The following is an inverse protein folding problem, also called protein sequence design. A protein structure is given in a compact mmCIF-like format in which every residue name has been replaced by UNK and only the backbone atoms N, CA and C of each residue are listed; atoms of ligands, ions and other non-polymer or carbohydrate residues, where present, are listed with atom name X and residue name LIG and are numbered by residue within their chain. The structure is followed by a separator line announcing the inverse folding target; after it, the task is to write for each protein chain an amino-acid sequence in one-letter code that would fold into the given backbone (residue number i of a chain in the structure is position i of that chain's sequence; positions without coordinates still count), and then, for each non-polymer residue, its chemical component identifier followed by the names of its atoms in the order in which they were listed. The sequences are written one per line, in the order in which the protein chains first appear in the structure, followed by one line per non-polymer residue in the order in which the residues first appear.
data_IF_104926700193
#
_entry.id   IF_104926700193
#
_cell.length_a   1.000
_cell.length_b   1.000
_cell.length_c   1.000
_cell.angle_alpha   90.00
_cell.angle_beta   90.00
_cell.angle_gamma   90.00
#
_symmetry.space_group_name_H-M   'P 1'
#
loop_
_entity.id
_entity.type
_entity.pdbx_description
1 polymer ?
#
# COMPACT_ATOMS: atom_id res chain seq x y z
N UNK A 1 25.73 -10.25 15.08
CA UNK A 1 26.03 -9.66 14.34
C UNK A 1 24.67 -8.98 13.30
N UNK A 2 24.23 -8.19 13.78
CA UNK A 2 22.85 -6.89 13.24
C UNK A 2 23.51 -6.36 11.77
N UNK A 3 22.76 -6.68 10.57
CA UNK A 3 22.56 -6.24 9.58
C UNK A 3 21.95 -5.45 9.18
N UNK A 4 22.62 -4.22 9.57
CA UNK A 4 21.87 -2.64 9.13
C UNK A 4 21.01 -3.13 7.80
N UNK A 5 20.10 -2.89 7.34
CA UNK A 5 19.50 -2.95 5.95
C UNK A 5 19.73 -1.23 5.31
N UNK A 6 20.35 -1.20 4.46
CA UNK A 6 21.02 0.00 3.85
C UNK A 6 20.24 0.68 3.25
N UNK A 7 20.01 1.93 3.61
CA UNK A 7 18.92 3.24 2.84
C UNK A 7 18.79 3.47 1.22
N UNK A 8 19.87 2.05 0.53
CA UNK A 8 19.80 2.28 -0.71
C UNK A 8 18.79 1.65 -1.00
N UNK A 9 18.45 0.68 -1.02
CA UNK A 9 17.47 -0.05 -0.57
C UNK A 9 15.54 0.69 -1.18
N UNK A 10 15.51 0.95 -0.29
CA UNK A 10 14.40 2.21 -0.24
C UNK A 10 14.80 3.52 -1.07
N UNK A 11 15.69 3.57 -1.81
CA UNK A 11 15.92 4.29 -3.05
C UNK A 11 15.76 4.12 -4.85
N UNK A 12 15.28 2.79 -4.79
CA UNK A 12 15.01 1.76 -6.03
C UNK A 12 13.41 1.83 -6.29
N UNK A 13 12.92 1.71 -5.01
CA UNK A 13 11.88 1.48 -5.42
C UNK A 13 11.39 2.89 -5.66
N UNK A 14 11.49 3.81 -5.10
CA UNK A 14 11.19 5.47 -5.86
C UNK A 14 11.69 6.11 -7.03
N UNK A 15 12.45 4.98 -7.38
CA UNK A 15 13.08 5.30 -9.28
C UNK A 15 11.90 4.80 -9.87
N UNK A 16 11.66 3.35 -9.64
CA UNK A 16 10.35 2.98 -10.73
C UNK A 16 9.53 4.07 -10.96
N UNK A 17 9.00 4.26 -10.05
CA UNK A 17 7.60 4.92 -9.70
C UNK A 17 7.85 6.23 -10.29
N UNK A 18 8.75 7.06 -10.11
CA UNK A 18 9.21 8.47 -10.34
C UNK A 18 9.13 8.27 -11.96
N UNK A 19 10.06 6.86 -12.45
CA UNK A 19 9.99 7.00 -14.41
C UNK A 19 8.60 6.72 -15.11
N UNK A 20 7.68 6.33 -14.46
CA UNK A 20 6.06 6.09 -14.66
C UNK A 20 5.71 7.91 -14.65
N UNK A 21 5.70 8.39 -14.17
CA UNK A 21 5.42 10.07 -13.74
C UNK A 21 6.46 10.57 -14.44
N UNK A 22 7.30 10.57 -15.00
CA UNK A 22 7.98 11.36 -15.89
C UNK A 22 7.90 11.52 -17.10
N UNK A 23 7.05 10.19 -17.49
CA UNK A 23 6.66 9.73 -19.09
C UNK A 23 5.29 10.48 -19.38
N UNK A 24 4.70 11.23 -18.40
CA UNK A 24 3.47 11.75 -18.73
C UNK A 24 4.11 13.13 -19.67
N UNK A 25 3.21 13.54 -20.28
CA UNK A 25 3.23 14.64 -21.11
C UNK A 25 3.25 16.24 -20.00
N UNK A 26 3.90 16.94 -20.33
CA UNK A 26 3.82 17.55 -19.43
C UNK A 26 2.49 18.71 -19.21
N UNK A 27 1.95 18.76 -17.92
CA UNK A 27 0.62 19.87 -18.25
C UNK A 27 1.25 21.28 -18.04
N UNK A 28 0.73 22.40 -19.22
CA UNK A 28 1.30 23.61 -19.65
C UNK A 28 1.01 24.14 -18.15
N UNK A 29 1.84 24.79 -17.64
CA UNK A 29 2.26 25.78 -16.60
C UNK A 29 1.98 27.19 -17.14
N UNK A 30 0.86 27.63 -16.65
CA UNK A 30 0.31 28.75 -17.07
C UNK A 30 1.08 29.84 -16.34
N UNK A 31 1.82 30.66 -16.63
CA UNK A 31 2.55 31.97 -15.91
C UNK A 31 1.84 32.81 -15.64
N UNK A 32 1.43 33.04 -14.35
CA UNK A 32 0.84 33.99 -14.23
C UNK A 32 1.36 35.50 -13.73
N UNK A 33 0.99 36.69 -14.59
CA UNK A 33 1.90 37.61 -14.41
C UNK A 33 0.57 38.79 -13.58
N UNK A 34 1.31 39.28 -12.36
CA UNK A 34 0.77 40.26 -11.87
C UNK A 34 0.21 41.32 -12.28
N UNK A 35 -1.30 41.56 -12.16
CA UNK A 35 -1.55 42.83 -12.00
C UNK A 35 -3.36 43.20 -11.32
N UNK A 36 -3.07 44.02 -10.30
CA UNK A 36 -4.61 44.67 -10.17
C UNK A 36 -5.79 44.10 -9.10
N UNK A 37 -6.10 43.97 -7.94
CA UNK A 37 -6.68 44.34 -6.86
C UNK A 37 -8.45 45.01 -7.34
N UNK A 38 -8.66 44.52 -7.99
CA UNK A 38 -10.35 44.72 -8.50
C UNK A 38 -10.98 43.42 -8.62
N UNK A 39 -10.31 41.84 -8.78
CA UNK A 39 -10.79 40.59 -8.98
C UNK A 39 -11.32 39.87 -8.02
N UNK A 40 -10.87 40.14 -6.43
CA UNK A 40 -10.76 39.16 -5.70
C UNK A 40 -11.76 38.52 -5.37
N UNK A 41 -12.97 39.35 -5.17
CA UNK A 41 -14.26 38.40 -5.18
C UNK A 41 -15.00 37.60 -6.41
N UNK A 42 -14.38 37.16 -7.25
CA UNK A 42 -14.75 36.58 -7.47
C UNK A 42 -13.99 35.45 -8.46
N UNK A 43 -12.45 35.97 -7.79
CA UNK A 43 -11.86 34.63 -7.69
C UNK A 43 -12.01 33.76 -6.33
N UNK A 44 -12.23 33.76 -5.75
CA UNK A 44 -12.97 33.33 -4.18
C UNK A 44 -14.03 31.93 -4.23
N UNK A 45 -14.78 32.55 -5.09
CA UNK A 45 -15.93 32.01 -5.60
C UNK A 45 -15.50 31.09 -6.82
N UNK A 46 -14.87 31.02 -7.44
CA UNK A 46 -14.33 30.10 -8.52
C UNK A 46 -13.51 29.18 -7.81
N UNK A 47 -12.54 29.73 -7.10
CA UNK A 47 -11.55 28.75 -6.50
C UNK A 47 -12.26 27.71 -5.34
N UNK A 48 -13.06 28.21 -4.41
CA UNK A 48 -14.00 27.54 -3.49
C UNK A 48 -14.78 26.09 -4.41
N UNK A 49 -15.34 26.79 -5.94
CA UNK A 49 -16.23 25.68 -6.45
C UNK A 49 -15.39 24.25 -7.25
N UNK A 50 -13.80 24.85 -7.62
CA UNK A 50 -12.74 23.85 -7.90
C UNK A 50 -12.57 22.61 -6.85
N UNK A 51 -12.13 23.67 -4.97
CA UNK A 51 -11.86 22.97 -4.15
C UNK A 51 -13.04 21.84 -3.80
N UNK A 52 -14.59 22.64 -3.83
CA UNK A 52 -15.89 21.67 -3.77
C UNK A 52 -15.07 20.21 -5.21
N UNK A 53 -15.13 20.54 -6.25
CA UNK A 53 -14.95 19.27 -7.21
C UNK A 53 -13.90 18.73 -6.76
N UNK A 54 -12.71 19.50 -6.09
CA UNK A 54 -11.38 18.35 -5.96
C UNK A 54 -11.98 17.53 -4.82
N UNK A 55 -12.92 17.62 -3.70
CA UNK A 55 -13.12 17.65 -2.47
C UNK A 55 -14.08 16.06 -2.88
N UNK A 56 -15.18 16.13 -4.19
CA UNK A 56 -15.87 15.37 -4.81
C UNK A 56 -15.38 14.22 -5.22
N UNK A 57 -14.32 14.75 -6.14
CA UNK A 57 -13.41 13.56 -6.68
C UNK A 57 -12.92 12.90 -6.08
N UNK A 58 -11.95 13.46 -4.66
CA UNK A 58 -11.28 12.45 -3.73
C UNK A 58 -12.11 11.58 -2.81
N UNK A 59 -13.35 11.80 -2.37
CA UNK A 59 -14.31 11.47 -2.20
C UNK A 59 -14.47 9.61 -2.93
N UNK A 60 -14.70 9.85 -4.62
CA UNK A 60 -15.12 9.33 -5.24
C UNK A 60 -13.74 8.27 -5.52
N UNK A 61 -12.66 8.74 -5.70
CA UNK A 61 -11.49 8.03 -5.71
C UNK A 61 -10.61 7.32 -4.70
N UNK A 62 -11.01 8.20 -3.36
CA UNK A 62 -9.64 7.67 -2.38
C UNK A 62 -10.24 6.72 -1.32
N UNK A 63 -10.54 5.48 -1.91
CA UNK A 63 -11.92 4.51 -0.64
C UNK A 63 -10.75 3.52 -0.84
N UNK A 64 -9.80 2.97 -1.28
CA UNK A 64 -8.99 1.48 -1.54
C UNK A 64 -7.52 2.32 -0.32
N UNK A 65 -7.14 3.43 0.04
CA UNK A 65 -5.59 3.47 0.22
C UNK A 65 -6.48 4.17 1.11
N UNK A 66 -6.13 4.02 2.79
CA UNK A 66 -6.43 4.40 3.82
C UNK A 66 -5.26 5.20 4.70
N UNK A 67 -5.22 6.37 5.01
CA UNK A 67 -3.80 7.06 5.78
C UNK A 67 -3.67 5.97 7.68
N UNK A 68 -2.41 5.83 7.58
CA UNK A 68 -1.59 4.94 9.09
C UNK A 68 -1.55 5.67 9.66
N UNK A 69 -2.50 5.57 11.01
CA UNK A 69 -2.81 6.44 12.34
C UNK A 69 -1.65 7.12 12.76
N UNK A 70 -0.47 6.55 12.79
CA UNK A 70 0.69 6.92 13.90
C UNK A 70 2.12 7.21 12.85
N UNK A 71 1.71 7.46 11.54
CA UNK A 71 2.67 7.39 10.63
C UNK A 71 2.49 8.21 9.31
N UNK A 72 2.33 9.68 9.36
CA UNK A 72 1.37 10.58 8.19
C UNK A 72 1.82 10.02 6.87
N UNK A 73 2.97 9.85 6.75
CA UNK A 73 3.20 9.21 5.20
C UNK A 73 3.03 7.70 4.77
N UNK A 74 2.35 6.54 5.60
CA UNK A 74 2.28 5.62 5.44
C UNK A 74 0.24 5.48 5.27
N UNK A 75 0.30 4.60 4.28
CA UNK A 75 -1.19 4.20 3.98
C UNK A 75 -1.26 2.57 3.86
N UNK A 76 -2.42 2.18 4.20
CA UNK A 76 -2.85 0.74 4.71
C UNK A 76 -4.16 0.37 3.38
N UNK A 77 -3.91 -0.72 3.37
CA UNK A 77 -4.27 -1.17 2.37
C UNK A 77 -5.30 -2.35 3.47
N UNK A 78 -6.85 -2.50 3.25
CA UNK A 78 -7.37 -3.56 4.19
C UNK A 78 -7.70 -4.29 2.88
N UNK A 79 -6.97 -5.90 3.56
CA UNK A 79 -7.95 -7.18 2.30
C UNK A 79 -9.33 -7.57 3.34
N UNK A 80 -10.20 -7.71 2.69
CA UNK A 80 -11.01 -8.38 3.18
C UNK A 80 -11.67 -9.85 2.68
N UNK A 81 -11.65 -10.36 4.20
CA UNK A 81 -11.81 -11.90 4.52
C UNK A 81 -12.97 -12.51 5.33
N UNK A 82 -13.37 -13.65 5.24
CA UNK A 82 -14.84 -14.48 5.70
C UNK A 82 -13.77 -15.07 6.63
N UNK A 83 -12.84 -14.22 7.70
CA UNK A 83 -12.49 -14.94 9.32
C UNK A 83 -11.47 -15.53 8.85
N UNK A 84 -10.67 -15.98 9.71
CA UNK A 84 -9.49 -16.65 10.02
C UNK A 84 -8.82 -17.90 9.56
N UNK A 85 -9.96 -18.54 8.84
CA UNK A 85 -9.72 -20.06 8.26
C UNK A 85 -9.51 -19.68 6.55
N UNK A 86 -10.42 -18.55 6.25
CA UNK A 86 -10.07 -17.94 4.97
C UNK A 86 -9.28 -17.01 4.85
N UNK A 87 -8.77 -16.16 5.66
CA UNK A 87 -7.38 -15.48 5.56
C UNK A 87 -6.53 -16.43 5.80
N UNK A 88 -6.39 -17.35 6.37
CA UNK A 88 -5.12 -18.56 6.36
C UNK A 88 -4.99 -19.14 5.02
N UNK A 89 -6.14 -19.40 4.46
CA UNK A 89 -5.90 -19.92 3.17
C UNK A 89 -5.67 -19.21 2.01
N UNK A 90 -6.02 -18.00 1.96
CA UNK A 90 -5.52 -16.63 1.23
C UNK A 90 -3.79 -16.74 1.50
N UNK A 91 -3.00 -16.42 2.35
CA UNK A 91 -2.08 -15.98 3.03
C UNK A 91 -1.19 -17.42 2.68
N UNK A 92 -1.65 -19.02 2.30
CA UNK A 92 -1.25 -19.97 2.25
C UNK A 92 -1.31 -20.04 0.47
N UNK A 93 -2.52 -19.73 0.46
CA UNK A 93 -2.21 -19.74 -1.68
C UNK A 93 -1.06 -18.13 -2.04
N UNK A 94 -0.92 -17.45 -1.52
CA UNK A 94 -0.12 -16.56 -1.72
C UNK A 94 1.38 -16.55 -2.10
N UNK A 95 1.75 -17.45 -1.00
CA UNK A 95 2.76 -18.32 -0.70
C UNK A 95 2.82 -19.22 -1.26
N UNK A 96 2.08 -20.21 -1.81
CA UNK A 96 2.45 -21.35 -2.83
C UNK A 96 2.42 -20.52 -4.31
N UNK A 97 2.04 -19.52 -4.85
CA UNK A 97 2.30 -18.69 -5.90
C UNK A 97 3.78 -18.62 -6.04
N UNK A 98 3.71 -17.91 -4.57
CA UNK A 98 5.47 -17.25 -4.61
C UNK A 98 6.06 -18.41 -4.89
N UNK A 99 6.29 -19.36 -4.21
CA UNK A 99 7.25 -20.71 -4.42
C UNK A 99 7.11 -21.44 -5.73
N UNK A 100 5.95 -21.46 -6.49
CA UNK A 100 5.64 -21.81 -7.85
C UNK A 100 6.37 -20.39 -8.43
N UNK A 101 6.74 -19.23 -8.25
CA UNK A 101 7.35 -18.00 -9.15
C UNK A 101 8.84 -18.36 -8.99
N UNK A 102 8.98 -18.59 -7.69
CA UNK A 102 10.54 -18.89 -7.29
C UNK A 102 10.93 -20.45 -8.54
N UNK A 103 10.34 -21.28 -8.34
CA UNK A 103 10.68 -22.62 -9.09
C UNK A 103 10.88 -22.63 -10.74
N UNK A 104 9.76 -21.18 -11.38
CA UNK A 104 9.92 -21.35 -12.58
C UNK A 104 10.77 -20.82 -13.15
N UNK A 105 11.00 -20.93 -14.05
CA UNK A 105 12.15 -19.83 -15.38
C UNK A 105 11.60 -18.31 -15.16
N UNK A 106 12.64 -17.58 -14.60
CA UNK A 106 12.01 -16.02 -14.33
C UNK A 106 12.75 -15.40 -15.54
N UNK A 107 11.70 -15.21 -16.34
CA UNK A 107 12.48 -14.18 -17.71
C UNK A 107 11.66 -12.60 -17.34
N UNK A 108 12.06 -11.66 -17.57
CA UNK A 108 11.76 -10.24 -17.36
C UNK A 108 10.66 -10.30 -18.82
N UNK A 109 9.83 -9.60 -18.52
CA UNK A 109 8.66 -9.05 -19.61
C UNK A 109 8.21 -8.21 -19.39
N UNK A 110 7.29 -7.56 -20.78
CA UNK A 110 6.41 -6.35 -20.56
C UNK A 110 5.42 -5.90 -19.11
N UNK A 111 5.33 -7.30 -18.64
CA UNK A 111 4.32 -7.34 -17.67
C UNK A 111 4.79 -7.24 -16.49
N UNK A 112 6.16 -8.09 -16.20
CA UNK A 112 6.69 -7.97 -14.75
C UNK A 112 8.26 -8.05 -15.00
N UNK A 113 8.85 -7.14 -15.29
CA UNK A 113 10.54 -6.61 -16.10
C UNK A 113 11.12 -7.20 -14.87
N UNK A 114 11.26 -7.07 -13.54
CA UNK A 114 11.79 -7.53 -12.20
C UNK A 114 11.07 -8.78 -11.72
N UNK A 115 11.44 -9.69 -12.24
CA UNK A 115 10.36 -10.71 -11.73
C UNK A 115 11.10 -11.21 -10.22
N UNK A 116 12.08 -11.16 -9.68
CA UNK A 116 13.00 -11.21 -8.59
C UNK A 116 12.85 -10.68 -7.70
N UNK A 117 12.64 -9.18 -7.97
CA UNK A 117 12.36 -8.37 -7.30
C UNK A 117 11.05 -7.98 -6.85
N UNK A 118 10.25 -8.33 -7.74
CA UNK A 118 8.98 -8.66 -7.35
C UNK A 118 8.32 -9.22 -6.21
N UNK A 119 8.66 -11.00 -6.79
CA UNK A 119 8.68 -11.85 -5.40
C UNK A 119 8.71 -11.74 -4.36
N UNK A 120 9.83 -11.19 -4.06
CA UNK A 120 11.06 -10.80 -2.55
C UNK A 120 9.92 -9.39 -2.45
N UNK A 121 8.96 -8.84 -2.51
CA UNK A 121 8.74 -7.75 -2.44
C UNK A 121 7.23 -8.38 -1.70
N UNK A 122 6.46 -9.26 -2.44
CA UNK A 122 5.08 -10.04 -2.57
C UNK A 122 5.25 -11.23 -1.04
N UNK A 123 6.66 -11.44 -0.97
CA UNK A 123 6.62 -12.62 0.34
C UNK A 123 7.08 -11.37 1.66
N UNK A 124 7.45 -10.36 1.30
CA UNK A 124 7.39 -9.56 2.33
C UNK A 124 6.25 -8.97 2.88
N UNK A 125 5.14 -8.35 1.83
CA UNK A 125 4.02 -7.99 2.10
C UNK A 125 3.03 -9.44 2.86
N UNK A 126 3.50 -10.63 2.15
CA UNK A 126 2.83 -11.98 2.79
C UNK A 126 3.12 -12.49 4.48
N UNK A 127 4.45 -11.82 5.13
CA UNK A 127 4.82 -11.64 6.20
C UNK A 127 4.50 -10.68 7.13
N UNK A 128 4.33 -9.51 6.53
CA UNK A 128 3.25 -8.40 7.35
C UNK A 128 1.59 -8.37 7.68
N UNK A 129 1.44 -9.75 6.03
CA UNK A 129 -0.06 -10.34 6.78
C UNK A 129 0.14 -11.81 7.75
N UNK A 130 0.68 -12.20 8.34
CA UNK A 130 0.42 -13.33 9.50
C UNK A 130 -0.23 -12.83 10.93
N UNK A 131 -1.06 -12.81 11.05
CA UNK A 131 -1.89 -12.42 12.45
C UNK A 131 -1.07 -13.32 13.50
N UNK A 132 0.25 -12.86 13.80
CA UNK A 132 1.17 -13.03 15.13
C UNK A 132 -0.02 -13.17 15.97
N UNK A 133 -0.68 -11.71 16.80
CA UNK A 133 -0.94 -11.72 17.86
C UNK A 133 -1.71 -12.56 18.30
N UNK A 134 -2.84 -12.90 17.22
CA UNK A 134 -4.23 -13.53 17.17
C UNK A 134 -3.57 -15.37 17.13
N UNK A 135 -2.29 -15.55 17.13
CA UNK A 135 -1.77 -16.69 17.00
C UNK A 135 -1.28 -17.21 18.46
N UNK A 136 -0.85 -15.74 19.24
CA UNK A 136 -0.41 -15.86 20.21
C UNK A 136 -1.52 -16.25 21.66
N UNK A 137 -2.59 -15.31 21.31
CA UNK A 137 -3.44 -15.98 21.79
C UNK A 137 -4.53 -16.53 21.96
N UNK A 138 -4.27 -17.56 20.47
CA UNK A 138 -4.74 -18.93 20.74
C UNK A 138 -3.99 -19.76 21.56
N UNK A 139 -2.74 -19.62 21.08
CA UNK A 139 -1.55 -20.86 22.34
C UNK A 139 -2.09 -20.73 23.47
N UNK A 140 -2.41 -19.26 24.14
CA UNK A 140 -2.69 -18.72 25.33
C UNK A 140 -4.39 -19.51 26.00
N UNK A 141 -4.82 -19.65 25.31
CA UNK A 141 -6.50 -19.96 25.42
C UNK A 141 -6.10 -21.86 25.45
N UNK A 142 -5.52 -22.37 24.35
CA UNK A 142 -5.10 -23.86 24.12
C UNK A 142 -4.71 -23.71 25.61
N UNK A 143 -3.54 -23.36 26.63
CA UNK A 143 -3.46 -23.36 27.84
C UNK A 143 -4.05 -23.34 29.09
N UNK A 144 -5.32 -22.58 28.67
CA UNK A 144 -5.90 -22.36 29.98
C UNK A 144 -7.09 -22.91 29.32
N UNK A 145 -7.94 -24.09 28.31
CA UNK A 145 -8.88 -24.89 28.34
C UNK A 145 -8.97 -26.26 29.19
N UNK A 146 -7.63 -26.55 29.00
CA UNK A 146 -7.75 -28.06 30.18
C UNK A 146 -7.72 -27.79 31.44
N UNK A 147 -8.08 -25.94 32.42
CA UNK A 147 -8.32 -26.11 33.82
C UNK A 147 -9.66 -25.55 33.71
N UNK A 148 -10.54 -26.00 32.50
CA UNK A 148 -11.92 -25.43 33.10
C UNK A 148 -13.20 -26.96 32.74
N UNK A 149 -12.18 -28.22 31.96
CA UNK A 149 -13.21 -29.42 31.89
C UNK A 149 -13.14 -30.17 33.47
N UNK A 150 -12.56 -29.29 34.57
CA UNK A 150 -12.67 -30.01 36.05
C UNK A 150 -13.19 -29.22 36.96
N UNK A 151 -14.67 -28.94 37.01
CA UNK A 151 -15.50 -28.09 37.71
C UNK A 151 -16.84 -28.54 37.73
#
# INVERSE_FOLDING_TARGET
MGHEISKSEQNIINTECRKYLENRDPIKENTFVKESTSQVESRESEEKSILDKISELAKEHFHTLKRYPSKKELYTINLITDGYLETSFMISSLLKVCITALDAERTPNSVVPEPEQNIREVLGYILNMIPYEEMEFLDKIRHILPNMETK
#
